data_IF_615341081711
#
_entry.id   IF_615341081711
#
_cell.length_a   1.000
_cell.length_b   1.000
_cell.length_c   1.000
_cell.angle_alpha   90.00
_cell.angle_beta   90.00
_cell.angle_gamma   90.00
#
_symmetry.space_group_name_H-M   'P 1'
#
loop_
_entity.id
_entity.type
_entity.pdbx_description
1 polymer ?
#
# COMPACT_ATOMS: atom_id res chain seq x y z
N UNK A 1 12.32 -35.70 -7.77
CA UNK A 1 11.67 -35.63 -7.03
C UNK A 1 11.93 -33.28 -6.80
N UNK A 2 10.85 -32.71 -7.25
CA UNK A 2 10.57 -31.28 -7.21
C UNK A 2 10.20 -31.17 -5.66
N UNK A 3 11.46 -30.50 -4.88
CA UNK A 3 10.89 -30.48 -3.87
C UNK A 3 10.03 -28.28 -3.38
N UNK A 4 8.68 -28.63 -3.15
CA UNK A 4 8.21 -27.61 -3.35
C UNK A 4 8.58 -26.70 -1.87
N UNK A 5 9.46 -25.83 -1.89
CA UNK A 5 9.96 -24.49 -1.25
C UNK A 5 8.79 -23.54 -1.47
N UNK A 6 7.92 -23.29 -0.31
CA UNK A 6 7.03 -22.92 -0.07
C UNK A 6 7.99 -20.90 -0.06
N UNK A 7 7.62 -20.57 -1.49
CA UNK A 7 8.55 -18.90 -1.59
C UNK A 7 7.75 -18.26 -1.44
N UNK A 8 8.11 -17.27 -0.53
CA UNK A 8 7.11 -16.05 0.15
C UNK A 8 7.56 -14.97 -0.57
N UNK A 9 7.64 -13.66 -0.80
CA UNK A 9 7.84 -12.60 -1.28
C UNK A 9 8.03 -11.76 0.05
N UNK A 10 8.58 -10.49 -0.03
CA UNK A 10 9.02 -9.51 1.19
C UNK A 10 9.30 -8.28 0.85
N UNK A 11 8.76 -7.79 1.27
CA UNK A 11 8.74 -5.90 1.52
C UNK A 11 8.90 -5.62 2.55
N UNK A 12 9.78 -4.19 2.58
CA UNK A 12 10.09 -3.47 3.85
C UNK A 12 10.05 -1.83 3.27
N UNK A 13 9.25 -1.12 3.51
CA UNK A 13 9.07 0.19 3.51
C UNK A 13 9.50 1.22 4.41
N UNK A 14 10.39 1.96 4.23
CA UNK A 14 10.64 3.12 4.83
C UNK A 14 10.08 4.54 4.91
N UNK A 15 9.53 5.34 5.49
CA UNK A 15 8.67 6.44 5.12
C UNK A 15 9.47 7.85 5.87
N UNK A 16 9.96 8.94 5.44
CA UNK A 16 9.27 10.11 6.18
C UNK A 16 8.45 11.17 5.79
N UNK A 17 8.00 11.43 6.70
CA UNK A 17 6.70 12.57 6.61
C UNK A 17 6.43 13.66 7.83
N UNK A 18 6.00 14.45 7.55
CA UNK A 18 5.65 15.87 8.33
C UNK A 18 4.81 15.34 8.34
N UNK A 19 3.79 15.57 9.63
CA UNK A 19 2.69 15.89 10.00
C UNK A 19 2.01 17.18 10.81
N UNK A 20 1.22 17.94 10.02
CA UNK A 20 0.62 19.35 10.39
C UNK A 20 -0.06 18.83 12.02
N UNK A 21 0.47 19.53 13.43
CA UNK A 21 -0.07 19.37 14.58
C UNK A 21 -1.44 19.71 14.65
N UNK A 22 -2.00 20.42 14.15
CA UNK A 22 -3.34 21.14 14.20
C UNK A 22 -4.36 20.29 14.01
N UNK A 23 -4.17 19.43 12.30
CA UNK A 23 -5.12 18.92 11.82
C UNK A 23 -4.74 17.76 11.38
N UNK A 24 -3.74 17.19 11.61
CA UNK A 24 -2.94 16.08 11.32
C UNK A 24 -2.77 15.43 10.10
N UNK A 25 -2.69 16.83 9.37
CA UNK A 25 -2.27 16.62 7.57
C UNK A 25 -1.29 16.00 7.55
N UNK A 26 -0.79 15.39 6.76
CA UNK A 26 0.73 13.97 6.30
C UNK A 26 1.16 15.26 5.24
N UNK A 27 2.79 15.55 4.99
CA UNK A 27 3.03 15.37 3.87
C UNK A 27 4.64 14.92 3.70
N UNK A 28 4.57 13.78 2.75
CA UNK A 28 5.75 13.05 2.21
C UNK A 28 6.81 13.53 1.83
N UNK A 29 8.15 13.42 2.63
CA UNK A 29 9.46 13.74 2.01
C UNK A 29 10.02 12.60 1.71
N UNK A 30 9.80 11.39 1.49
CA UNK A 30 10.68 10.66 0.93
C UNK A 30 9.81 8.81 1.17
N UNK A 31 10.00 8.30 0.56
CA UNK A 31 9.21 6.71 0.78
C UNK A 31 10.32 5.99 -0.12
N UNK A 32 11.15 5.11 0.54
CA UNK A 32 12.06 3.65 0.32
C UNK A 32 11.33 2.59 0.27
N UNK A 33 11.45 1.47 -0.97
CA UNK A 33 10.77 -0.03 -0.92
C UNK A 33 11.74 -0.56 -0.69
N UNK A 34 12.19 -1.38 -0.50
CA UNK A 34 12.82 -3.44 -1.16
C UNK A 34 11.66 -4.08 -0.79
N UNK A 35 11.70 -4.36 -1.85
CA UNK A 35 11.34 -5.78 -2.38
C UNK A 35 11.53 -7.20 -3.24
N UNK A 36 11.68 -8.08 -2.19
CA UNK A 36 12.05 -9.32 -2.73
C UNK A 36 10.95 -10.17 -2.86
N UNK A 37 10.74 -10.38 -4.40
CA UNK A 37 10.03 -11.18 -5.42
C UNK A 37 10.79 -12.93 -5.91
N UNK A 38 12.17 -12.78 -5.49
CA UNK A 38 12.83 -13.53 -6.17
C UNK A 38 13.63 -13.27 -7.68
N UNK A 39 12.96 -14.57 -8.82
CA UNK A 39 13.37 -14.04 -10.28
C UNK A 39 12.34 -12.73 -10.43
N UNK A 40 12.74 -11.95 -10.83
CA UNK A 40 12.00 -10.65 -11.58
C UNK A 40 11.50 -11.60 -13.55
N UNK A 41 10.55 -11.82 -13.66
CA UNK A 41 10.52 -12.01 -14.79
C UNK A 41 10.35 -11.20 -16.09
N UNK A 42 9.17 -9.75 -15.46
CA UNK A 42 9.55 -8.42 -16.31
C UNK A 42 9.50 -7.77 -14.97
N UNK A 43 10.97 -6.89 -15.31
CA UNK A 43 11.46 -5.73 -14.20
C UNK A 43 10.29 -4.87 -14.21
N UNK A 44 9.81 -4.05 -15.68
CA UNK A 44 8.71 -3.17 -15.52
C UNK A 44 7.54 -3.56 -14.81
N UNK A 45 7.71 -4.45 -15.25
CA UNK A 45 5.67 -5.01 -14.68
C UNK A 45 5.82 -4.91 -13.24
N UNK A 46 6.89 -5.75 -12.37
CA UNK A 46 7.35 -5.22 -10.87
C UNK A 46 6.96 -4.07 -10.55
N UNK A 47 7.76 -3.63 -10.92
CA UNK A 47 8.10 -2.22 -10.64
C UNK A 47 7.01 -1.46 -10.52
N UNK A 48 6.26 -1.56 -11.51
CA UNK A 48 4.80 -0.99 -11.65
C UNK A 48 3.44 -1.77 -10.34
N UNK A 49 4.07 -2.81 -10.81
CA UNK A 49 3.18 -3.16 -9.18
C UNK A 49 3.82 -3.22 -8.04
N UNK A 50 4.78 -2.59 -7.88
CA UNK A 50 5.49 -1.87 -6.08
C UNK A 50 5.06 -0.73 -5.80
N UNK A 51 4.67 -0.06 -7.55
CA UNK A 51 4.37 1.45 -7.04
C UNK A 51 2.89 1.75 -6.84
N UNK A 52 2.14 0.86 -7.76
CA UNK A 52 1.09 0.56 -7.75
C UNK A 52 -0.12 -0.11 -5.95
N UNK A 53 0.81 -1.18 -5.49
CA UNK A 53 0.45 -1.42 -4.66
C UNK A 53 0.60 -0.58 -2.96
N UNK A 54 2.01 0.42 -3.65
CA UNK A 54 2.34 1.27 -2.64
C UNK A 54 1.13 2.55 -2.61
N UNK A 55 1.12 2.83 -3.70
CA UNK A 55 -0.25 4.01 -3.97
C UNK A 55 -1.81 3.57 -3.35
N UNK A 56 -2.10 2.11 -2.99
CA UNK A 56 -3.36 1.74 -2.84
C UNK A 56 -3.37 1.89 -1.58
N UNK A 57 -2.08 1.00 -0.80
CA UNK A 57 -1.94 1.10 0.52
C UNK A 57 -1.76 2.37 1.13
N UNK A 58 -1.67 3.43 0.62
CA UNK A 58 -1.73 5.01 1.06
C UNK A 58 -3.17 5.35 0.95
N UNK A 59 -3.94 5.12 -0.06
CA UNK A 59 -5.18 5.83 -0.14
C UNK A 59 -6.25 4.96 0.68
N UNK A 60 -6.03 3.34 0.87
CA UNK A 60 -6.61 2.58 2.00
C UNK A 60 -6.52 2.78 3.24
N UNK A 61 -5.10 3.64 3.51
CA UNK A 61 -4.92 4.10 4.94
C UNK A 61 -5.40 5.36 5.13
N UNK A 62 -5.10 6.43 4.38
CA UNK A 62 -5.43 7.61 4.53
C UNK A 62 -6.48 8.22 4.24
N UNK A 63 -7.27 7.85 3.08
CA UNK A 63 -7.95 8.45 1.98
C UNK A 63 -9.39 8.37 2.25
N UNK A 64 -9.44 6.45 2.58
CA UNK A 64 -10.52 5.73 2.33
C UNK A 64 -11.11 5.36 3.91
N UNK A 65 -12.65 5.46 3.88
CA UNK A 65 -13.34 5.44 4.80
C UNK A 65 -15.24 4.40 4.55
N UNK A 66 -15.17 3.55 4.69
CA UNK A 66 -16.20 2.71 4.91
C UNK A 66 -17.15 3.04 5.90
N UNK A 67 -17.82 3.95 5.75
CA UNK A 67 -19.14 4.72 6.85
C UNK A 67 -20.39 4.13 6.78
N UNK A 68 -21.21 3.80 7.56
CA UNK A 68 -22.43 3.32 7.29
C UNK A 68 -23.38 3.96 8.33
N UNK A 69 -24.38 3.41 8.27
CA UNK A 69 -25.88 4.31 9.24
C UNK A 69 -26.19 3.38 9.95
N UNK A 70 -27.02 3.84 10.92
CA UNK A 70 -27.47 2.89 12.06
C UNK A 70 -28.77 1.96 11.41
N UNK A 71 -28.56 1.31 10.37
CA UNK A 71 -29.38 0.17 9.77
C UNK A 71 -28.59 -0.28 9.05
N UNK A 72 -27.00 -0.19 9.12
CA UNK A 72 -26.10 -0.91 8.73
C UNK A 72 -26.09 -0.79 6.89
N UNK A 73 -26.10 0.35 6.21
CA UNK A 73 -26.29 0.47 4.94
C UNK A 73 -25.04 1.33 4.89
N UNK A 74 -23.90 0.69 3.92
CA UNK A 74 -22.82 1.15 3.47
C UNK A 74 -23.27 3.46 2.41
N UNK A 75 -22.86 3.90 3.65
CA UNK A 75 -22.88 5.44 2.55
C UNK A 75 -21.71 5.70 1.82
N UNK A 76 -20.83 5.05 2.03
CA UNK A 76 -19.19 5.75 0.91
C UNK A 76 -19.20 4.57 -0.27
N UNK A 77 -20.51 4.95 -1.22
CA UNK A 77 -20.79 4.09 -2.42
C UNK A 77 -20.31 4.49 -3.68
N UNK A 78 -19.67 5.51 -3.71
CA UNK A 78 -19.45 6.29 -4.63
C UNK A 78 -18.01 7.07 -4.56
N UNK A 79 -17.29 7.38 -5.65
CA UNK A 79 -16.35 8.31 -5.18
C UNK A 79 -16.16 9.85 -4.69
#
# INVERSE_FOLDING_TARGET
RVGVQLAFSNSAHVVAVEVDRATGALRFLAYAIAHDCGREINPLLVEGMVHGSTAHGIGATLLEEFVYDDEGQLLTTTF
#
